data_IF_409792102666
#
_entry.id   IF_409792102666
#
_cell.length_a   1.000
_cell.length_b   1.000
_cell.length_c   1.000
_cell.angle_alpha   90.00
_cell.angle_beta   90.00
_cell.angle_gamma   90.00
#
_symmetry.space_group_name_H-M   'P 1'
#
loop_
_entity.id
_entity.type
_entity.pdbx_description
1 polymer ?
2 branched ?
3 non-polymer ?
4 non-polymer ?
5 non-polymer ?
6 non-polymer ?
7 water ?
#
# COMPACT_ATOMS: atom_id res chain seq x y z
N UNK A 1 0.88 -12.70 9.45
CA UNK A 1 2.18 -13.20 9.96
C UNK A 1 2.41 -12.65 11.36
N UNK A 2 2.50 -13.53 12.35
CA UNK A 2 2.70 -13.10 13.73
C UNK A 2 4.16 -12.84 14.09
N UNK A 3 4.73 -11.77 13.55
CA UNK A 3 6.11 -11.40 13.83
C UNK A 3 6.14 -10.04 14.53
N UNK A 4 4.99 -9.64 15.05
CA UNK A 4 4.88 -8.37 15.75
C UNK A 4 4.96 -7.16 14.84
N UNK A 5 5.04 -7.39 13.53
CA UNK A 5 5.13 -6.30 12.58
C UNK A 5 3.86 -6.07 11.80
N UNK A 6 3.77 -4.89 11.19
CA UNK A 6 2.63 -4.50 10.39
C UNK A 6 1.32 -4.67 11.13
N UNK A 7 1.28 -4.18 12.37
CA UNK A 7 0.05 -4.28 13.15
C UNK A 7 -0.94 -3.29 12.56
N UNK A 8 -0.43 -2.37 11.74
CA UNK A 8 -1.24 -1.41 10.99
C UNK A 8 -0.64 -1.50 9.60
N UNK A 9 -1.40 -1.09 8.56
CA UNK A 9 -0.88 -1.15 7.20
C UNK A 9 0.44 -0.40 7.08
N UNK A 10 1.45 -1.01 6.42
CA UNK A 10 2.75 -0.35 6.25
C UNK A 10 2.64 0.99 5.54
N UNK A 11 3.40 1.97 6.02
CA UNK A 11 3.41 3.30 5.42
C UNK A 11 4.83 3.64 4.98
N UNK A 12 4.97 4.22 3.78
CA UNK A 12 6.31 4.56 3.33
C UNK A 12 6.36 5.00 1.88
N UNK A 13 7.49 4.71 1.25
CA UNK A 13 7.73 5.06 -0.14
C UNK A 13 8.30 3.83 -0.83
N UNK A 14 7.89 3.61 -2.07
CA UNK A 14 8.34 2.45 -2.84
C UNK A 14 8.71 2.97 -4.22
N UNK A 15 9.87 2.56 -4.72
CA UNK A 15 10.37 3.06 -5.99
C UNK A 15 9.70 2.67 -7.31
N UNK A 16 9.14 1.47 -7.38
CA UNK A 16 8.63 0.98 -8.65
C UNK A 16 7.70 1.73 -9.59
N UNK A 17 6.46 2.02 -9.20
CA UNK A 17 5.57 2.69 -10.16
C UNK A 17 6.15 3.92 -10.82
N UNK A 18 6.72 4.81 -10.02
CA UNK A 18 7.26 6.04 -10.60
C UNK A 18 8.58 5.92 -11.33
N UNK A 19 9.52 5.16 -10.77
CA UNK A 19 10.85 5.07 -11.35
C UNK A 19 11.18 3.82 -12.16
N UNK A 20 10.37 2.80 -11.98
CA UNK A 20 10.53 1.54 -12.71
C UNK A 20 11.95 0.98 -12.73
N UNK A 21 12.38 0.51 -13.89
CA UNK A 21 13.70 -0.11 -14.03
C UNK A 21 14.68 0.79 -14.77
N UNK A 22 14.68 2.07 -14.42
CA UNK A 22 15.56 3.05 -15.05
C UNK A 22 16.99 2.89 -14.53
N UNK A 23 17.89 2.43 -15.40
CA UNK A 23 19.29 2.25 -14.98
C UNK A 23 20.21 3.22 -15.73
N UNK A 24 19.61 4.20 -16.39
CA UNK A 24 20.37 5.20 -17.14
C UNK A 24 20.77 6.34 -16.21
N UNK A 25 21.64 6.05 -15.25
CA UNK A 25 22.07 7.08 -14.30
C UNK A 25 22.90 8.18 -14.95
N UNK A 26 23.41 7.93 -16.15
CA UNK A 26 24.21 8.92 -16.87
C UNK A 26 23.34 10.09 -17.31
N UNK A 27 22.14 9.78 -17.79
CA UNK A 27 21.23 10.83 -18.25
C UNK A 27 20.12 11.16 -17.26
N UNK A 28 19.84 10.23 -16.36
CA UNK A 28 18.81 10.43 -15.35
C UNK A 28 19.39 10.18 -13.96
N UNK A 29 20.35 11.02 -13.54
CA UNK A 29 21.01 10.90 -12.24
C UNK A 29 20.03 10.86 -11.07
N UNK A 30 18.96 11.64 -11.16
CA UNK A 30 17.97 11.71 -10.10
C UNK A 30 16.85 10.67 -10.20
N UNK A 31 16.49 10.29 -11.41
CA UNK A 31 15.40 9.33 -11.60
C UNK A 31 15.82 7.88 -11.76
N UNK A 32 17.12 7.63 -11.93
CA UNK A 32 17.60 6.26 -12.09
C UNK A 32 17.60 5.51 -10.76
N UNK A 33 17.56 4.18 -10.84
CA UNK A 33 17.59 3.36 -9.64
C UNK A 33 19.02 3.29 -9.13
N UNK A 34 19.30 4.02 -8.04
CA UNK A 34 20.64 4.05 -7.46
C UNK A 34 20.54 4.32 -5.97
N UNK A 35 21.66 4.18 -5.26
CA UNK A 35 21.67 4.40 -3.82
C UNK A 35 21.27 5.85 -3.52
N UNK A 36 21.60 6.76 -4.44
CA UNK A 36 21.28 8.17 -4.26
C UNK A 36 19.78 8.43 -4.22
N UNK A 37 19.02 7.69 -5.03
CA UNK A 37 17.57 7.87 -5.06
C UNK A 37 16.97 7.60 -3.69
N UNK A 38 17.36 6.48 -3.11
CA UNK A 38 16.86 6.07 -1.81
C UNK A 38 17.31 6.98 -0.66
N UNK A 39 18.55 7.46 -0.74
CA UNK A 39 19.07 8.34 0.31
C UNK A 39 18.32 9.66 0.29
N UNK A 40 18.08 10.18 -0.91
CA UNK A 40 17.37 11.43 -1.06
C UNK A 40 15.90 11.32 -0.68
N UNK A 41 15.28 10.18 -0.97
CA UNK A 41 13.89 10.01 -0.58
C UNK A 41 13.86 9.92 0.94
N UNK A 42 14.90 9.32 1.51
CA UNK A 42 14.98 9.19 2.97
C UNK A 42 15.07 10.59 3.58
N UNK A 43 15.87 11.46 3.00
CA UNK A 43 15.99 12.83 3.52
C UNK A 43 14.63 13.51 3.45
N UNK A 44 13.95 13.32 2.33
CA UNK A 44 12.62 13.89 2.09
C UNK A 44 11.63 13.46 3.16
N UNK A 45 11.57 12.16 3.41
CA UNK A 45 10.66 11.61 4.40
C UNK A 45 11.00 12.16 5.79
N UNK A 46 12.29 12.24 6.08
CA UNK A 46 12.75 12.72 7.37
C UNK A 46 12.60 14.23 7.58
N UNK A 47 12.68 14.99 6.50
CA UNK A 47 12.61 16.44 6.59
C UNK A 47 11.31 17.15 6.27
N UNK A 48 10.48 16.56 5.40
CA UNK A 48 9.26 17.24 5.01
C UNK A 48 7.98 16.85 5.74
N UNK A 49 8.14 16.35 6.96
CA UNK A 49 6.99 16.00 7.77
C UNK A 49 6.38 14.61 7.59
N UNK A 50 6.90 13.84 6.66
CA UNK A 50 6.36 12.50 6.41
C UNK A 50 6.58 11.54 7.58
N UNK A 51 7.82 11.50 8.10
CA UNK A 51 8.16 10.61 9.19
C UNK A 51 7.23 10.72 10.40
N UNK A 52 6.92 11.94 10.81
CA UNK A 52 6.04 12.17 11.97
C UNK A 52 4.64 11.62 11.77
N UNK A 53 4.19 11.60 10.52
CA UNK A 53 2.85 11.11 10.19
C UNK A 53 2.77 9.59 10.19
N UNK A 54 3.93 8.93 10.16
CA UNK A 54 3.93 7.48 10.15
C UNK A 54 4.69 6.83 8.99
N UNK A 55 4.98 7.61 7.95
CA UNK A 55 5.70 7.08 6.79
C UNK A 55 7.15 6.77 7.20
N UNK A 56 7.48 5.48 7.31
CA UNK A 56 8.82 5.10 7.72
C UNK A 56 9.61 4.19 6.78
N UNK A 57 8.92 3.50 5.87
CA UNK A 57 9.62 2.60 4.95
C UNK A 57 10.12 3.24 3.65
N UNK A 58 11.37 2.96 3.32
CA UNK A 58 12.00 3.43 2.08
C UNK A 58 12.29 2.10 1.38
N UNK A 59 11.48 1.75 0.39
CA UNK A 59 11.65 0.46 -0.28
C UNK A 59 12.21 0.44 -1.69
N UNK A 60 13.22 -0.42 -1.85
CA UNK A 60 13.88 -0.65 -3.12
C UNK A 60 13.06 -1.72 -3.83
N UNK A 61 12.82 -1.57 -5.13
CA UNK A 61 12.08 -2.61 -5.85
C UNK A 61 13.02 -3.30 -6.84
N UNK A 62 12.51 -3.73 -7.99
CA UNK A 62 13.34 -4.44 -8.96
C UNK A 62 14.45 -3.60 -9.57
N UNK A 63 15.45 -4.29 -10.14
CA UNK A 63 16.57 -3.64 -10.84
C UNK A 63 17.67 -3.00 -9.99
N UNK A 64 17.83 -3.44 -8.75
CA UNK A 64 18.85 -2.90 -7.86
C UNK A 64 20.14 -3.73 -7.84
N UNK A 65 20.00 -5.04 -8.06
CA UNK A 65 21.13 -5.96 -7.99
C UNK A 65 22.02 -6.03 -9.22
N UNK A 66 23.15 -6.72 -9.06
CA UNK A 66 24.07 -6.92 -10.17
C UNK A 66 23.38 -7.97 -11.04
N UNK A 67 23.75 -8.04 -12.32
CA UNK A 67 23.13 -9.01 -13.24
C UNK A 67 23.39 -10.46 -12.89
N UNK A 68 24.30 -10.71 -11.94
CA UNK A 68 24.60 -12.06 -11.50
C UNK A 68 25.08 -12.02 -10.06
N UNK A 69 24.96 -13.15 -9.36
CA UNK A 69 25.40 -13.27 -7.98
C UNK A 69 26.92 -13.29 -8.00
N UNK A 70 27.56 -13.00 -6.88
CA UNK A 70 29.02 -13.04 -6.86
C UNK A 70 29.45 -14.49 -6.97
N UNK A 71 30.75 -14.74 -6.86
CA UNK A 71 31.27 -16.10 -6.97
C UNK A 71 30.76 -17.00 -5.84
N UNK A 72 30.55 -16.41 -4.66
CA UNK A 72 30.07 -17.17 -3.51
C UNK A 72 28.59 -17.51 -3.60
N UNK A 73 27.93 -17.05 -4.67
CA UNK A 73 26.52 -17.32 -4.86
C UNK A 73 25.60 -16.40 -4.09
N UNK A 74 26.12 -15.24 -3.72
CA UNK A 74 25.33 -14.26 -2.97
C UNK A 74 24.87 -13.09 -3.84
N UNK A 75 23.75 -12.51 -3.47
CA UNK A 75 23.21 -11.36 -4.18
C UNK A 75 24.05 -10.15 -3.81
N UNK A 76 24.35 -9.32 -4.79
CA UNK A 76 25.12 -8.11 -4.57
C UNK A 76 24.47 -7.00 -5.37
N UNK A 77 24.49 -5.76 -4.86
CA UNK A 77 23.88 -4.64 -5.56
C UNK A 77 24.72 -4.24 -6.76
N UNK A 78 24.14 -3.49 -7.69
CA UNK A 78 24.87 -3.06 -8.85
C UNK A 78 26.02 -2.17 -8.39
N UNK A 79 27.26 -2.52 -8.75
CA UNK A 79 28.48 -1.79 -8.38
C UNK A 79 28.49 -0.28 -8.69
N UNK A 80 28.05 0.12 -9.88
CA UNK A 80 28.08 1.53 -10.27
C UNK A 80 26.94 2.30 -9.60
N UNK A 81 25.75 1.73 -9.53
CA UNK A 81 24.61 2.43 -8.96
C UNK A 81 24.49 2.38 -7.44
N UNK A 82 25.17 1.41 -6.81
CA UNK A 82 25.14 1.26 -5.36
C UNK A 82 26.57 1.03 -4.86
N UNK A 83 27.49 1.98 -5.15
CA UNK A 83 28.90 1.86 -4.74
C UNK A 83 29.23 1.66 -3.27
N UNK A 84 28.32 1.97 -2.36
CA UNK A 84 28.59 1.79 -0.94
C UNK A 84 27.91 0.57 -0.35
N UNK A 85 27.25 -0.19 -1.21
CA UNK A 85 26.57 -1.39 -0.75
C UNK A 85 25.26 -1.11 -0.04
N UNK A 86 24.49 -2.17 0.19
CA UNK A 86 23.20 -2.08 0.84
C UNK A 86 23.28 -1.74 2.32
N UNK A 87 24.13 -2.44 3.05
CA UNK A 87 24.28 -2.22 4.48
C UNK A 87 24.50 -0.73 4.79
N UNK A 88 25.32 -0.07 3.99
CA UNK A 88 25.59 1.35 4.19
C UNK A 88 24.32 2.16 3.95
N UNK A 89 23.56 1.77 2.93
CA UNK A 89 22.31 2.46 2.62
C UNK A 89 21.35 2.30 3.79
N UNK A 90 21.29 1.10 4.34
CA UNK A 90 20.43 0.82 5.48
C UNK A 90 20.80 1.67 6.69
N UNK A 91 22.09 1.75 6.99
CA UNK A 91 22.55 2.56 8.12
C UNK A 91 22.11 4.01 7.96
N UNK A 92 22.26 4.50 6.73
CA UNK A 92 21.88 5.87 6.39
C UNK A 92 20.40 6.11 6.67
N UNK A 93 19.58 5.18 6.19
CA UNK A 93 18.13 5.25 6.39
C UNK A 93 17.83 5.12 7.88
N UNK A 94 18.48 4.13 8.52
CA UNK A 94 18.30 3.90 9.95
C UNK A 94 18.65 5.13 10.77
N UNK A 95 19.73 5.82 10.40
CA UNK A 95 20.16 7.02 11.12
C UNK A 95 19.09 8.10 11.14
N UNK A 96 18.15 8.01 10.20
CA UNK A 96 17.06 8.98 10.11
C UNK A 96 15.81 8.48 10.81
N UNK A 97 15.91 7.31 11.44
CA UNK A 97 14.76 6.74 12.13
C UNK A 97 13.78 6.09 11.16
N UNK A 98 14.24 5.82 9.95
CA UNK A 98 13.41 5.20 8.93
C UNK A 98 13.82 3.74 8.76
N UNK A 99 13.12 3.01 7.88
CA UNK A 99 13.42 1.60 7.65
C UNK A 99 13.64 1.35 6.16
N UNK A 100 14.51 0.39 5.85
CA UNK A 100 14.82 0.06 4.45
C UNK A 100 14.17 -1.22 3.98
N UNK A 101 13.50 -1.15 2.84
CA UNK A 101 12.88 -2.34 2.28
C UNK A 101 13.64 -2.73 1.03
N UNK A 102 13.66 -4.02 0.72
CA UNK A 102 14.35 -4.50 -0.48
C UNK A 102 13.43 -5.41 -1.28
N UNK A 103 13.88 -5.80 -2.46
CA UNK A 103 13.09 -6.61 -3.37
C UNK A 103 13.80 -7.88 -3.84
N UNK A 104 13.03 -8.96 -3.98
CA UNK A 104 13.56 -10.22 -4.45
C UNK A 104 12.47 -10.89 -5.25
N UNK A 105 12.79 -11.99 -5.91
CA UNK A 105 11.80 -12.72 -6.69
C UNK A 105 11.95 -14.21 -6.48
N UNK A 106 10.87 -14.87 -6.07
CA UNK A 106 10.91 -16.32 -5.86
C UNK A 106 10.80 -16.86 -7.27
N UNK A 107 11.94 -17.29 -7.81
CA UNK A 107 11.96 -17.80 -9.18
C UNK A 107 13.35 -17.68 -9.77
N UNK A 108 13.46 -18.06 -11.04
CA UNK A 108 14.73 -18.05 -11.76
C UNK A 108 15.25 -16.66 -12.09
N UNK A 109 14.34 -15.71 -12.27
CA UNK A 109 14.71 -14.34 -12.60
C UNK A 109 13.66 -13.40 -12.03
N UNK A 110 14.04 -12.15 -11.75
CA UNK A 110 13.04 -11.20 -11.28
C UNK A 110 12.30 -10.82 -12.55
N UNK A 111 11.13 -10.21 -12.40
CA UNK A 111 10.37 -9.82 -13.58
C UNK A 111 11.19 -8.90 -14.49
N UNK A 112 12.14 -8.19 -13.92
CA UNK A 112 12.97 -7.28 -14.69
C UNK A 112 14.21 -7.90 -15.31
N UNK A 113 14.46 -9.18 -15.04
CA UNK A 113 15.63 -9.83 -15.61
C UNK A 113 16.86 -9.90 -14.71
N UNK A 114 16.67 -9.64 -13.42
CA UNK A 114 17.77 -9.67 -12.46
C UNK A 114 17.82 -11.01 -11.73
N UNK A 115 18.92 -11.29 -10.99
CA UNK A 115 19.02 -12.57 -10.28
C UNK A 115 17.82 -12.95 -9.42
N UNK A 116 17.27 -14.14 -9.68
CA UNK A 116 16.13 -14.60 -8.93
C UNK A 116 16.51 -15.41 -7.71
N UNK A 117 15.57 -15.54 -6.78
CA UNK A 117 15.77 -16.31 -5.56
C UNK A 117 15.14 -17.67 -5.75
N UNK A 118 15.93 -18.62 -6.24
CA UNK A 118 15.45 -19.97 -6.44
C UNK A 118 15.35 -20.61 -5.06
N UNK A 119 14.66 -21.75 -4.98
CA UNK A 119 14.47 -22.44 -3.71
C UNK A 119 15.76 -22.71 -2.92
N UNK A 120 16.83 -23.05 -3.62
CA UNK A 120 18.09 -23.35 -2.96
C UNK A 120 18.81 -22.09 -2.47
N UNK A 121 18.28 -20.93 -2.82
CA UNK A 121 18.87 -19.65 -2.44
C UNK A 121 18.06 -18.88 -1.38
N UNK A 122 16.87 -19.37 -1.06
CA UNK A 122 16.01 -18.70 -0.10
C UNK A 122 16.67 -18.39 1.25
N UNK A 123 17.18 -19.42 1.92
CA UNK A 123 17.83 -19.22 3.21
C UNK A 123 19.00 -18.25 3.10
N UNK A 124 19.83 -18.43 2.08
CA UNK A 124 20.98 -17.55 1.89
C UNK A 124 20.58 -16.09 1.66
N UNK A 125 19.61 -15.87 0.78
CA UNK A 125 19.17 -14.51 0.51
C UNK A 125 18.54 -13.84 1.72
N UNK A 126 17.74 -14.59 2.48
CA UNK A 126 17.10 -14.06 3.68
C UNK A 126 18.20 -13.66 4.65
N UNK A 127 19.25 -14.48 4.66
CA UNK A 127 20.40 -14.26 5.52
C UNK A 127 21.16 -13.01 5.07
N UNK A 128 21.34 -12.89 3.76
CA UNK A 128 22.04 -11.74 3.19
C UNK A 128 21.32 -10.44 3.54
N UNK A 129 20.00 -10.44 3.38
CA UNK A 129 19.20 -9.25 3.67
C UNK A 129 19.28 -8.82 5.14
N UNK A 130 19.15 -9.78 6.05
CA UNK A 130 19.22 -9.49 7.48
C UNK A 130 20.56 -8.85 7.82
N UNK A 131 21.63 -9.46 7.34
CA UNK A 131 22.97 -8.97 7.60
C UNK A 131 23.13 -7.53 7.14
N UNK A 132 22.48 -7.18 6.02
CA UNK A 132 22.56 -5.82 5.50
C UNK A 132 21.78 -4.83 6.35
N UNK A 133 20.87 -5.36 7.17
CA UNK A 133 20.07 -4.50 8.02
C UNK A 133 18.71 -4.19 7.41
N UNK A 134 18.28 -5.05 6.48
CA UNK A 134 16.98 -4.87 5.83
C UNK A 134 15.82 -4.99 6.81
N UNK A 135 14.78 -4.19 6.60
CA UNK A 135 13.61 -4.20 7.48
C UNK A 135 12.33 -4.71 6.83
N UNK A 136 12.32 -4.74 5.50
CA UNK A 136 11.14 -5.21 4.77
C UNK A 136 11.58 -5.87 3.47
N UNK A 137 10.85 -6.90 3.07
CA UNK A 137 11.15 -7.62 1.83
C UNK A 137 9.90 -7.91 1.03
N UNK A 138 9.91 -7.48 -0.24
CA UNK A 138 8.79 -7.76 -1.13
C UNK A 138 9.31 -8.90 -2.00
N UNK A 139 8.61 -10.03 -2.00
CA UNK A 139 9.02 -11.19 -2.80
C UNK A 139 8.08 -11.39 -3.98
N UNK A 140 8.57 -11.03 -5.17
CA UNK A 140 7.83 -11.14 -6.41
C UNK A 140 7.76 -12.59 -6.85
N UNK A 141 6.93 -12.90 -7.86
CA UNK A 141 6.80 -14.28 -8.29
C UNK A 141 6.98 -14.63 -9.76
N UNK A 142 7.77 -13.84 -10.50
CA UNK A 142 8.00 -14.16 -11.90
C UNK A 142 8.90 -15.38 -11.97
N UNK A 143 8.78 -16.11 -13.07
CA UNK A 143 9.60 -17.27 -13.35
C UNK A 143 9.69 -18.37 -12.30
N UNK A 144 8.54 -18.69 -11.71
CA UNK A 144 8.43 -19.78 -10.75
C UNK A 144 7.06 -20.40 -10.98
N UNK A 145 6.99 -21.73 -10.86
CA UNK A 145 5.72 -22.44 -11.06
C UNK A 145 4.89 -22.38 -9.79
N UNK A 146 3.60 -22.67 -9.92
CA UNK A 146 2.72 -22.65 -8.77
C UNK A 146 3.22 -23.57 -7.68
N UNK A 147 3.77 -24.72 -8.08
CA UNK A 147 4.29 -25.69 -7.14
C UNK A 147 5.50 -25.10 -6.40
N UNK A 148 6.38 -24.43 -7.15
CA UNK A 148 7.55 -23.82 -6.56
C UNK A 148 7.16 -22.70 -5.60
N UNK A 149 6.11 -21.96 -5.94
CA UNK A 149 5.67 -20.86 -5.09
C UNK A 149 5.05 -21.39 -3.79
N UNK A 150 4.28 -22.47 -3.90
CA UNK A 150 3.65 -23.08 -2.74
C UNK A 150 4.70 -23.49 -1.73
N UNK A 151 5.89 -23.84 -2.22
CA UNK A 151 7.00 -24.25 -1.37
C UNK A 151 7.83 -23.05 -0.92
N UNK A 152 8.20 -22.20 -1.89
CA UNK A 152 9.02 -21.04 -1.62
C UNK A 152 8.51 -19.94 -0.71
N UNK A 153 7.26 -19.52 -0.88
CA UNK A 153 6.74 -18.46 -0.03
C UNK A 153 6.73 -18.87 1.44
N UNK A 154 6.19 -20.04 1.77
CA UNK A 154 6.22 -20.43 3.19
C UNK A 154 7.66 -20.59 3.65
N UNK A 155 8.49 -21.11 2.75
CA UNK A 155 9.90 -21.33 3.04
C UNK A 155 10.64 -20.05 3.37
N UNK A 156 10.35 -18.96 2.65
CA UNK A 156 11.01 -17.70 2.90
C UNK A 156 10.57 -17.09 4.24
N UNK A 157 9.31 -17.34 4.60
CA UNK A 157 8.80 -16.82 5.87
C UNK A 157 9.64 -17.43 6.99
N UNK A 158 9.89 -18.74 6.90
CA UNK A 158 10.69 -19.43 7.89
C UNK A 158 12.13 -18.92 7.90
N UNK A 159 12.71 -18.74 6.71
CA UNK A 159 14.07 -18.25 6.60
C UNK A 159 14.25 -16.88 7.24
N UNK A 160 13.30 -15.97 7.00
CA UNK A 160 13.37 -14.63 7.56
C UNK A 160 13.35 -14.67 9.09
N UNK A 161 12.47 -15.50 9.64
CA UNK A 161 12.34 -15.63 11.09
C UNK A 161 13.66 -16.13 11.71
N UNK A 162 14.28 -17.10 11.04
CA UNK A 162 15.52 -17.69 11.52
C UNK A 162 16.68 -16.70 11.67
N UNK A 163 16.67 -15.65 10.86
CA UNK A 163 17.74 -14.64 10.93
C UNK A 163 17.63 -13.87 12.25
N UNK A 164 16.49 -14.01 12.90
CA UNK A 164 16.28 -13.32 14.16
C UNK A 164 15.99 -11.83 14.01
N UNK A 165 16.00 -11.35 12.77
CA UNK A 165 15.73 -9.94 12.52
C UNK A 165 14.30 -9.76 12.04
N UNK A 166 13.50 -8.93 12.75
CA UNK A 166 12.12 -8.71 12.34
C UNK A 166 12.07 -8.05 10.97
N UNK A 167 11.43 -8.73 10.01
CA UNK A 167 11.35 -8.20 8.66
C UNK A 167 9.93 -8.28 8.10
N UNK A 168 9.38 -7.14 7.71
CA UNK A 168 8.04 -7.11 7.13
C UNK A 168 8.17 -7.94 5.86
N UNK A 169 7.23 -8.85 5.66
CA UNK A 169 7.24 -9.75 4.51
C UNK A 169 6.02 -9.49 3.61
N UNK A 170 6.27 -8.94 2.43
CA UNK A 170 5.25 -8.63 1.43
C UNK A 170 5.32 -9.72 0.34
N UNK A 171 4.22 -10.45 0.14
CA UNK A 171 4.17 -11.55 -0.82
C UNK A 171 3.30 -11.33 -2.05
N UNK A 172 3.85 -11.56 -3.24
CA UNK A 172 3.07 -11.38 -4.46
C UNK A 172 2.44 -12.68 -4.92
N UNK A 173 2.61 -13.73 -4.12
CA UNK A 173 2.07 -15.05 -4.43
C UNK A 173 0.65 -15.09 -5.00
N UNK A 174 -0.33 -14.46 -4.31
CA UNK A 174 -1.70 -14.47 -4.82
C UNK A 174 -1.90 -13.94 -6.23
N UNK A 175 -1.23 -12.82 -6.55
CA UNK A 175 -1.36 -12.20 -7.87
C UNK A 175 -1.02 -13.16 -9.01
N UNK A 176 0.01 -13.97 -8.79
CA UNK A 176 0.42 -14.91 -9.83
C UNK A 176 -0.52 -16.10 -9.95
N UNK A 177 -1.33 -16.33 -8.92
CA UNK A 177 -2.28 -17.43 -8.93
C UNK A 177 -3.72 -16.99 -9.20
N UNK A 178 -3.90 -15.73 -9.63
CA UNK A 178 -5.24 -15.25 -9.93
C UNK A 178 -5.96 -14.51 -8.83
N UNK A 179 -5.40 -14.50 -7.63
CA UNK A 179 -5.99 -13.78 -6.50
C UNK A 179 -7.30 -14.25 -5.89
N UNK A 180 -7.86 -15.35 -6.39
CA UNK A 180 -9.13 -15.84 -5.86
C UNK A 180 -9.11 -17.30 -5.46
N UNK A 181 -9.98 -17.69 -4.52
CA UNK A 181 -10.04 -19.08 -4.07
C UNK A 181 -10.73 -19.84 -5.21
N UNK A 182 -10.53 -21.16 -5.30
CA UNK A 182 -9.72 -22.00 -4.41
C UNK A 182 -8.21 -21.96 -4.68
N UNK A 183 -7.80 -21.43 -5.83
CA UNK A 183 -6.37 -21.39 -6.13
C UNK A 183 -5.59 -20.65 -5.04
N UNK A 184 -6.17 -19.58 -4.51
CA UNK A 184 -5.49 -18.84 -3.45
C UNK A 184 -6.14 -19.17 -2.11
N UNK A 185 -5.30 -19.40 -1.10
CA UNK A 185 -5.78 -19.70 0.25
C UNK A 185 -5.34 -18.52 1.13
N UNK A 186 -6.25 -17.57 1.34
CA UNK A 186 -5.91 -16.39 2.13
C UNK A 186 -5.71 -16.67 3.62
N UNK A 187 -6.18 -17.81 4.09
CA UNK A 187 -5.97 -18.15 5.50
C UNK A 187 -4.48 -18.45 5.64
N UNK A 188 -3.95 -19.22 4.71
CA UNK A 188 -2.54 -19.58 4.72
C UNK A 188 -1.68 -18.32 4.56
N UNK A 189 -2.06 -17.45 3.63
CA UNK A 189 -1.30 -16.23 3.42
C UNK A 189 -1.21 -15.42 4.71
N UNK A 190 -2.32 -15.34 5.44
CA UNK A 190 -2.32 -14.60 6.68
C UNK A 190 -1.31 -15.17 7.68
N UNK A 191 -1.08 -16.48 7.61
CA UNK A 191 -0.14 -17.13 8.53
C UNK A 191 1.31 -16.90 8.14
N UNK A 192 1.58 -16.79 6.84
CA UNK A 192 2.95 -16.62 6.40
C UNK A 192 3.41 -15.23 5.95
N UNK A 193 2.49 -14.36 5.57
CA UNK A 193 2.85 -13.02 5.10
C UNK A 193 2.22 -11.87 5.87
N UNK A 194 2.87 -10.72 5.85
CA UNK A 194 2.39 -9.51 6.51
C UNK A 194 1.43 -8.77 5.57
N UNK A 195 1.64 -8.92 4.28
CA UNK A 195 0.77 -8.29 3.28
C UNK A 195 1.01 -8.99 1.97
N UNK A 196 0.06 -8.89 1.05
CA UNK A 196 0.20 -9.57 -0.23
C UNK A 196 -0.46 -8.82 -1.38
N UNK A 197 0.22 -8.80 -2.53
CA UNK A 197 -0.32 -8.15 -3.71
C UNK A 197 -1.29 -9.16 -4.31
N UNK A 198 -2.58 -8.83 -4.30
CA UNK A 198 -3.60 -9.75 -4.80
C UNK A 198 -3.83 -9.66 -6.29
N UNK A 199 -3.58 -8.48 -6.86
CA UNK A 199 -3.95 -8.22 -8.24
C UNK A 199 -2.91 -7.53 -9.12
N UNK A 200 -3.33 -7.03 -10.29
CA UNK A 200 -2.43 -6.40 -11.25
C UNK A 200 -1.70 -5.16 -10.77
N UNK A 201 -0.51 -4.93 -11.34
CA UNK A 201 0.30 -3.76 -11.01
C UNK A 201 -0.47 -2.50 -11.37
N UNK A 202 -0.36 -1.49 -10.53
CA UNK A 202 -1.02 -0.23 -10.83
C UNK A 202 -0.19 0.51 -11.87
N UNK A 203 -0.85 1.20 -12.79
CA UNK A 203 -0.16 1.98 -13.80
C UNK A 203 -0.57 3.42 -13.54
N UNK A 204 0.09 4.37 -14.20
CA UNK A 204 -0.21 5.79 -13.95
C UNK A 204 -1.40 6.33 -14.74
N UNK A 205 -2.61 5.91 -14.36
CA UNK A 205 -3.82 6.35 -15.04
C UNK A 205 -5.02 6.11 -14.13
N UNK A 206 -6.06 6.90 -14.33
CA UNK A 206 -7.29 6.76 -13.56
C UNK A 206 -7.95 5.41 -13.85
N UNK A 207 -7.96 4.99 -15.12
CA UNK A 207 -8.57 3.69 -15.44
C UNK A 207 -7.88 2.54 -14.72
N UNK A 208 -6.58 2.68 -14.46
CA UNK A 208 -5.86 1.62 -13.75
C UNK A 208 -6.40 1.58 -12.32
N UNK A 209 -6.53 2.74 -11.69
CA UNK A 209 -7.07 2.81 -10.35
C UNK A 209 -8.49 2.22 -10.29
N UNK A 210 -9.33 2.58 -11.26
CA UNK A 210 -10.69 2.08 -11.28
C UNK A 210 -10.72 0.56 -11.44
N UNK A 211 -9.82 0.05 -12.29
CA UNK A 211 -9.74 -1.39 -12.53
C UNK A 211 -9.42 -2.13 -11.23
N UNK A 212 -8.53 -1.54 -10.42
CA UNK A 212 -8.13 -2.14 -9.15
C UNK A 212 -9.27 -2.04 -8.15
N UNK A 213 -9.87 -0.85 -8.06
CA UNK A 213 -11.00 -0.63 -7.16
C UNK A 213 -12.12 -1.62 -7.48
N UNK A 214 -12.47 -1.74 -8.75
CA UNK A 214 -13.55 -2.65 -9.14
C UNK A 214 -13.28 -4.12 -8.87
N UNK A 215 -12.05 -4.57 -9.09
CA UNK A 215 -11.73 -5.98 -8.85
C UNK A 215 -11.81 -6.28 -7.36
N UNK A 216 -11.20 -5.43 -6.54
CA UNK A 216 -11.21 -5.67 -5.10
C UNK A 216 -12.60 -5.59 -4.49
N UNK A 217 -13.41 -4.62 -4.90
CA UNK A 217 -14.73 -4.53 -4.31
C UNK A 217 -15.71 -5.55 -4.87
N UNK A 218 -15.56 -5.92 -6.13
CA UNK A 218 -16.43 -6.95 -6.71
C UNK A 218 -16.21 -8.27 -5.96
N UNK A 219 -14.95 -8.54 -5.63
CA UNK A 219 -14.56 -9.76 -4.93
C UNK A 219 -14.38 -9.59 -3.43
N UNK A 220 -14.92 -8.52 -2.86
CA UNK A 220 -14.71 -8.27 -1.44
C UNK A 220 -15.12 -9.41 -0.51
N UNK A 221 -16.12 -10.20 -0.90
CA UNK A 221 -16.55 -11.30 -0.05
C UNK A 221 -15.46 -12.30 0.27
N UNK A 222 -14.55 -12.52 -0.69
CA UNK A 222 -13.48 -13.48 -0.47
C UNK A 222 -12.14 -12.84 -0.13
N UNK A 223 -12.14 -11.53 0.08
CA UNK A 223 -10.91 -10.79 0.40
C UNK A 223 -10.96 -10.05 1.73
N UNK A 224 -12.03 -9.30 1.94
CA UNK A 224 -12.22 -8.50 3.14
C UNK A 224 -12.04 -9.25 4.47
N UNK A 225 -12.58 -10.48 4.57
CA UNK A 225 -12.46 -11.23 5.83
C UNK A 225 -11.03 -11.63 6.24
N UNK A 226 -10.11 -11.65 5.28
CA UNK A 226 -8.75 -12.10 5.57
C UNK A 226 -7.71 -11.02 5.86
N UNK A 227 -8.16 -9.79 6.01
CA UNK A 227 -7.26 -8.69 6.31
C UNK A 227 -7.35 -8.38 7.80
N UNK A 228 -6.24 -7.99 8.40
CA UNK A 228 -6.24 -7.67 9.82
C UNK A 228 -4.85 -7.34 10.34
N UNK A 229 -4.73 -6.90 11.60
CA UNK A 229 -3.41 -6.58 12.13
C UNK A 229 -2.43 -7.71 11.83
N UNK A 230 -1.31 -7.37 11.17
CA UNK A 230 -0.31 -8.38 10.84
C UNK A 230 -0.42 -9.05 9.48
N UNK A 231 -1.56 -8.89 8.80
CA UNK A 231 -1.75 -9.50 7.48
C UNK A 231 -2.75 -8.72 6.62
N UNK A 232 -2.23 -7.98 5.65
CA UNK A 232 -3.10 -7.15 4.81
C UNK A 232 -3.20 -7.47 3.33
N UNK A 233 -4.28 -7.00 2.72
CA UNK A 233 -4.49 -7.14 1.28
C UNK A 233 -3.74 -5.92 0.78
N UNK A 234 -3.12 -6.01 -0.40
CA UNK A 234 -2.34 -4.91 -0.93
C UNK A 234 -2.76 -4.61 -2.35
N UNK A 235 -3.52 -3.51 -2.55
CA UNK A 235 -4.00 -3.11 -3.87
C UNK A 235 -2.95 -2.36 -4.69
N UNK A 236 -1.73 -2.29 -4.15
CA UNK A 236 -0.55 -1.66 -4.75
C UNK A 236 -0.34 -0.21 -4.36
N UNK A 237 0.73 0.37 -4.92
CA UNK A 237 1.17 1.74 -4.66
C UNK A 237 0.25 2.91 -4.93
N UNK A 238 0.42 3.96 -4.11
CA UNK A 238 -0.34 5.20 -4.28
C UNK A 238 0.39 5.92 -5.41
N UNK A 239 -0.35 6.45 -6.38
CA UNK A 239 0.27 7.16 -7.49
C UNK A 239 -0.04 8.65 -7.45
N UNK A 240 -0.47 9.11 -6.29
CA UNK A 240 -0.79 10.51 -6.06
C UNK A 240 0.53 11.28 -6.18
N UNK A 241 0.52 12.36 -6.97
CA UNK A 241 1.72 13.14 -7.16
C UNK A 241 2.37 12.85 -8.50
N UNK A 242 1.80 11.92 -9.26
CA UNK A 242 2.40 11.58 -10.54
C UNK A 242 1.72 12.22 -11.76
N UNK A 243 1.77 11.54 -12.90
CA UNK A 243 1.26 12.10 -14.16
C UNK A 243 -0.17 11.89 -14.58
N UNK A 244 -0.77 10.77 -14.18
CA UNK A 244 -2.09 10.48 -14.65
C UNK A 244 -3.34 10.85 -13.89
N UNK A 245 -3.22 11.16 -12.61
CA UNK A 245 -4.40 11.51 -11.84
C UNK A 245 -4.66 13.00 -11.66
N UNK A 246 -5.92 13.37 -11.77
CA UNK A 246 -6.32 14.76 -11.55
C UNK A 246 -6.37 14.90 -10.04
N UNK A 247 -6.67 16.12 -9.57
CA UNK A 247 -6.75 16.39 -8.13
C UNK A 247 -7.85 15.54 -7.46
N UNK A 248 -9.05 15.57 -8.01
CA UNK A 248 -10.18 14.81 -7.47
C UNK A 248 -9.86 13.31 -7.44
N UNK A 249 -9.24 12.84 -8.51
CA UNK A 249 -8.87 11.42 -8.62
C UNK A 249 -7.83 11.02 -7.58
N UNK A 250 -6.92 11.93 -7.28
CA UNK A 250 -5.89 11.66 -6.29
C UNK A 250 -6.54 11.53 -4.93
N UNK A 251 -7.48 12.42 -4.63
CA UNK A 251 -8.19 12.37 -3.37
C UNK A 251 -8.98 11.06 -3.29
N UNK A 252 -9.52 10.64 -4.43
CA UNK A 252 -10.27 9.39 -4.46
C UNK A 252 -9.40 8.18 -4.13
N UNK A 253 -8.20 8.07 -4.71
CA UNK A 253 -7.38 6.91 -4.41
C UNK A 253 -7.03 6.86 -2.93
N UNK A 254 -6.65 7.99 -2.35
CA UNK A 254 -6.30 8.01 -0.95
C UNK A 254 -7.45 7.52 -0.08
N UNK A 255 -8.65 8.03 -0.36
CA UNK A 255 -9.84 7.66 0.40
C UNK A 255 -10.20 6.17 0.26
N UNK A 256 -10.16 5.66 -0.97
CA UNK A 256 -10.51 4.25 -1.18
C UNK A 256 -9.46 3.31 -0.63
N UNK A 257 -8.18 3.69 -0.70
CA UNK A 257 -7.13 2.83 -0.15
C UNK A 257 -7.31 2.79 1.36
N UNK A 258 -7.79 3.89 1.93
CA UNK A 258 -8.01 3.94 3.39
C UNK A 258 -9.19 3.04 3.79
N UNK A 259 -10.23 3.02 2.96
CA UNK A 259 -11.39 2.16 3.20
C UNK A 259 -10.92 0.69 3.15
N UNK A 260 -9.99 0.40 2.24
CA UNK A 260 -9.48 -0.97 2.08
C UNK A 260 -8.43 -1.40 3.10
N UNK A 261 -8.06 -0.50 4.02
CA UNK A 261 -7.03 -0.82 5.01
C UNK A 261 -5.79 -1.28 4.26
N UNK A 262 -5.48 -0.54 3.19
CA UNK A 262 -4.35 -0.84 2.33
C UNK A 262 -3.07 -0.19 2.82
N UNK A 263 -1.93 -0.76 2.41
CA UNK A 263 -0.66 -0.16 2.84
C UNK A 263 -0.64 1.20 2.18
N UNK A 264 0.00 2.18 2.80
CA UNK A 264 0.09 3.48 2.19
C UNK A 264 1.54 3.64 1.73
N UNK A 265 1.85 2.99 0.61
CA UNK A 265 3.20 3.04 0.04
C UNK A 265 3.21 3.96 -1.18
N UNK A 266 3.74 5.16 -0.98
CA UNK A 266 3.83 6.17 -2.03
C UNK A 266 4.92 5.84 -3.05
N UNK A 267 4.63 6.06 -4.32
CA UNK A 267 5.65 5.85 -5.35
C UNK A 267 5.58 7.12 -6.20
N UNK A 268 6.28 8.15 -5.74
CA UNK A 268 6.27 9.42 -6.42
C UNK A 268 7.57 10.14 -6.06
N UNK A 269 7.94 11.17 -6.83
CA UNK A 269 9.18 11.86 -6.51
C UNK A 269 8.91 12.88 -5.41
N UNK A 270 9.33 12.54 -4.20
CA UNK A 270 9.11 13.40 -3.04
C UNK A 270 9.88 14.71 -3.11
N UNK A 271 10.78 14.83 -4.08
CA UNK A 271 11.58 16.05 -4.25
C UNK A 271 10.82 17.11 -5.05
N UNK A 272 9.86 16.68 -5.86
CA UNK A 272 9.11 17.61 -6.68
C UNK A 272 7.61 17.56 -6.46
N UNK A 273 7.17 16.79 -5.46
CA UNK A 273 5.74 16.66 -5.18
C UNK A 273 5.06 18.02 -5.01
N UNK A 274 3.87 18.15 -5.55
CA UNK A 274 3.11 19.40 -5.47
C UNK A 274 2.51 19.58 -4.09
N UNK A 275 2.19 20.84 -3.72
CA UNK A 275 1.59 21.13 -2.42
C UNK A 275 0.26 20.37 -2.24
N UNK A 276 -0.58 20.40 -3.27
CA UNK A 276 -1.87 19.72 -3.18
C UNK A 276 -1.71 18.21 -3.02
N UNK A 277 -0.75 17.62 -3.72
CA UNK A 277 -0.54 16.18 -3.60
C UNK A 277 -0.03 15.87 -2.20
N UNK A 278 0.89 16.71 -1.72
CA UNK A 278 1.44 16.53 -0.38
C UNK A 278 0.34 16.62 0.68
N UNK A 279 -0.54 17.61 0.52
CA UNK A 279 -1.63 17.83 1.46
C UNK A 279 -2.57 16.63 1.54
N UNK A 280 -2.74 15.92 0.44
CA UNK A 280 -3.61 14.75 0.39
C UNK A 280 -2.97 13.60 1.15
N UNK A 281 -1.71 13.34 0.83
CA UNK A 281 -0.94 12.26 1.44
C UNK A 281 -0.62 12.48 2.91
N UNK A 282 -0.63 13.73 3.35
CA UNK A 282 -0.33 14.01 4.74
C UNK A 282 -1.55 14.25 5.64
N UNK A 283 -2.75 14.03 5.11
CA UNK A 283 -3.98 14.23 5.88
C UNK A 283 -3.97 13.32 7.11
N UNK A 284 -3.82 13.94 8.29
CA UNK A 284 -3.75 13.19 9.55
C UNK A 284 -4.94 12.33 9.90
N UNK A 285 -6.16 12.85 9.72
CA UNK A 285 -7.35 12.07 10.03
C UNK A 285 -7.44 10.88 9.07
N UNK A 286 -7.12 11.13 7.81
CA UNK A 286 -7.14 10.06 6.80
C UNK A 286 -6.18 8.96 7.23
N UNK A 287 -4.98 9.36 7.65
CA UNK A 287 -3.99 8.40 8.09
C UNK A 287 -4.45 7.67 9.34
N UNK A 288 -5.09 8.38 10.27
CA UNK A 288 -5.60 7.76 11.48
C UNK A 288 -6.60 6.64 11.15
N UNK A 289 -7.48 6.92 10.20
CA UNK A 289 -8.47 5.94 9.79
C UNK A 289 -7.80 4.77 9.09
N UNK A 290 -6.82 5.05 8.25
CA UNK A 290 -6.12 3.97 7.55
C UNK A 290 -5.42 3.10 8.57
N UNK A 291 -4.82 3.76 9.56
CA UNK A 291 -4.07 3.09 10.62
C UNK A 291 -4.90 2.59 11.80
N UNK A 292 -6.21 2.62 11.67
CA UNK A 292 -7.08 2.17 12.76
C UNK A 292 -6.63 0.84 13.36
N UNK A 293 -6.49 0.78 14.70
CA UNK A 293 -6.06 -0.40 15.46
C UNK A 293 -6.81 -1.71 15.23
N UNK A 294 -8.09 -1.65 14.90
CA UNK A 294 -8.86 -2.88 14.69
C UNK A 294 -8.48 -3.60 13.42
N UNK A 295 -8.02 -2.85 12.42
CA UNK A 295 -7.63 -3.47 11.16
C UNK A 295 -8.76 -4.19 10.43
N UNK A 296 -9.97 -3.67 10.50
CA UNK A 296 -11.09 -4.28 9.81
C UNK A 296 -11.27 -3.59 8.46
N UNK A 297 -10.95 -4.30 7.39
CA UNK A 297 -11.09 -3.74 6.05
C UNK A 297 -12.54 -3.41 5.75
N UNK A 298 -12.77 -2.28 5.08
CA UNK A 298 -14.11 -1.84 4.75
C UNK A 298 -14.63 -2.50 3.49
N UNK A 299 -15.85 -2.11 3.08
CA UNK A 299 -16.50 -2.68 1.91
C UNK A 299 -17.32 -1.64 1.18
N UNK A 300 -17.70 -1.96 -0.05
CA UNK A 300 -18.56 -1.09 -0.82
C UNK A 300 -19.95 -1.55 -0.37
N UNK A 301 -20.83 -0.62 -0.01
CA UNK A 301 -22.16 -1.02 0.45
C UNK A 301 -23.28 -0.63 -0.50
N UNK A 302 -22.99 0.29 -1.41
CA UNK A 302 -23.98 0.76 -2.36
C UNK A 302 -23.41 1.11 -3.73
N UNK A 303 -24.17 0.80 -4.77
CA UNK A 303 -23.84 1.12 -6.15
C UNK A 303 -25.11 1.69 -6.76
N UNK A 304 -25.24 3.01 -6.75
CA UNK A 304 -26.44 3.67 -7.27
C UNK A 304 -26.47 3.71 -8.79
N UNK A 305 -27.66 3.89 -9.34
CA UNK A 305 -27.80 3.97 -10.78
C UNK A 305 -27.34 5.37 -11.20
N UNK A 306 -27.13 6.25 -10.22
CA UNK A 306 -26.69 7.61 -10.47
C UNK A 306 -25.17 7.63 -10.68
N UNK A 307 -24.57 6.44 -10.63
CA UNK A 307 -23.13 6.27 -10.79
C UNK A 307 -22.38 6.75 -9.54
N UNK A 308 -23.06 6.70 -8.40
CA UNK A 308 -22.47 7.04 -7.12
C UNK A 308 -22.26 5.74 -6.38
N UNK A 309 -21.11 5.56 -5.75
CA UNK A 309 -20.84 4.36 -4.97
C UNK A 309 -20.57 4.78 -3.53
N UNK A 310 -21.03 3.99 -2.58
CA UNK A 310 -20.81 4.30 -1.17
C UNK A 310 -20.06 3.18 -0.49
N UNK A 311 -19.08 3.56 0.34
CA UNK A 311 -18.23 2.63 1.04
C UNK A 311 -18.28 2.89 2.55
N UNK A 312 -18.13 1.83 3.32
CA UNK A 312 -18.17 1.92 4.77
C UNK A 312 -17.07 1.10 5.39
N UNK A 313 -16.42 1.66 6.41
CA UNK A 313 -15.38 0.93 7.12
C UNK A 313 -15.59 1.08 8.61
N UNK A 314 -15.77 -0.04 9.33
CA UNK A 314 -15.97 0.02 10.78
C UNK A 314 -14.65 0.31 11.49
N UNK A 315 -14.69 1.16 12.51
CA UNK A 315 -13.47 1.55 13.20
C UNK A 315 -13.53 1.36 14.71
N UNK A 316 -12.41 1.69 15.35
CA UNK A 316 -12.27 1.59 16.79
C UNK A 316 -13.06 2.73 17.41
N UNK A 317 -13.26 2.66 18.72
CA UNK A 317 -14.01 3.68 19.46
C UNK A 317 -15.44 3.78 18.94
N UNK A 318 -15.94 2.67 18.40
CA UNK A 318 -17.30 2.58 17.85
C UNK A 318 -17.55 3.57 16.72
N UNK A 319 -16.47 4.01 16.07
CA UNK A 319 -16.58 4.97 14.97
C UNK A 319 -16.72 4.27 13.61
N UNK A 320 -16.94 5.07 12.57
CA UNK A 320 -17.09 4.56 11.20
C UNK A 320 -16.55 5.58 10.21
N UNK A 321 -16.24 5.10 9.01
CA UNK A 321 -15.78 5.96 7.95
C UNK A 321 -16.69 5.67 6.76
N UNK A 322 -17.12 6.71 6.07
CA UNK A 322 -17.97 6.55 4.89
C UNK A 322 -17.32 7.28 3.74
N UNK A 323 -17.39 6.70 2.55
CA UNK A 323 -16.86 7.34 1.35
C UNK A 323 -17.98 7.36 0.32
N UNK A 324 -18.26 8.55 -0.20
CA UNK A 324 -19.27 8.74 -1.25
C UNK A 324 -18.39 9.03 -2.47
N UNK A 325 -18.49 8.16 -3.48
CA UNK A 325 -17.65 8.23 -4.68
C UNK A 325 -18.44 8.48 -5.96
N UNK A 326 -18.09 9.51 -6.71
CA UNK A 326 -18.80 9.78 -7.96
C UNK A 326 -18.01 9.35 -9.20
N UNK A 327 -18.61 8.50 -10.03
CA UNK A 327 -17.97 8.06 -11.25
C UNK A 327 -18.62 8.71 -12.44
N UNK A 328 -19.41 9.75 -12.17
CA UNK A 328 -20.09 10.51 -13.20
C UNK A 328 -19.05 11.40 -13.88
N UNK A 329 -19.32 11.80 -15.13
CA UNK A 329 -18.38 12.65 -15.85
C UNK A 329 -19.06 13.92 -16.30
N UNK A 330 -20.15 14.28 -15.65
CA UNK A 330 -20.87 15.49 -16.04
C UNK A 330 -20.65 16.73 -15.16
N UNK A 331 -20.89 16.61 -13.86
CA UNK A 331 -20.77 17.78 -12.99
C UNK A 331 -20.90 17.37 -11.53
N UNK A 332 -20.70 18.32 -10.60
CA UNK A 332 -20.82 18.01 -9.17
C UNK A 332 -22.21 17.41 -8.98
N UNK A 333 -22.33 16.39 -8.14
CA UNK A 333 -23.61 15.73 -7.95
C UNK A 333 -24.10 15.80 -6.51
N UNK A 334 -25.39 16.05 -6.33
CA UNK A 334 -25.98 16.12 -5.00
C UNK A 334 -26.56 14.76 -4.63
N UNK A 335 -25.90 14.09 -3.71
CA UNK A 335 -26.33 12.78 -3.25
C UNK A 335 -27.05 12.97 -1.92
N UNK A 336 -28.33 12.63 -1.88
CA UNK A 336 -29.10 12.80 -0.66
C UNK A 336 -29.54 11.46 -0.07
N UNK A 337 -29.33 11.30 1.23
CA UNK A 337 -29.70 10.06 1.89
C UNK A 337 -29.71 10.30 3.39
N UNK A 338 -29.75 9.24 4.19
CA UNK A 338 -29.72 9.37 5.64
C UNK A 338 -28.90 8.22 6.21
N UNK A 339 -28.34 8.40 7.40
CA UNK A 339 -27.57 7.32 7.98
C UNK A 339 -28.45 6.09 8.15
N UNK A 340 -29.74 6.32 8.46
CA UNK A 340 -30.67 5.21 8.62
C UNK A 340 -30.75 4.42 7.31
N UNK A 341 -30.85 5.14 6.19
CA UNK A 341 -30.91 4.52 4.87
C UNK A 341 -29.62 3.76 4.55
N UNK A 342 -28.51 4.22 5.12
CA UNK A 342 -27.22 3.59 4.91
C UNK A 342 -27.04 2.38 5.81
N UNK A 343 -27.97 2.22 6.77
CA UNK A 343 -27.92 1.07 7.66
C UNK A 343 -27.54 1.27 9.11
N UNK A 344 -27.32 2.51 9.52
CA UNK A 344 -26.92 2.82 10.89
C UNK A 344 -28.03 2.60 11.93
N UNK A 345 -27.65 2.47 13.21
CA UNK A 345 -28.60 2.25 14.30
C UNK A 345 -29.70 3.33 14.35
N UNK A 346 -30.91 2.94 14.76
CA UNK A 346 -32.03 3.87 14.84
C UNK A 346 -31.94 4.79 16.06
N UNK A 347 -32.56 5.95 15.93
CA UNK A 347 -32.59 6.92 17.02
C UNK A 347 -31.26 7.31 17.63
N UNK A 348 -30.20 7.31 16.82
CA UNK A 348 -28.88 7.67 17.33
C UNK A 348 -28.45 9.02 16.76
N UNK A 349 -27.32 9.54 17.22
CA UNK A 349 -26.80 10.82 16.72
C UNK A 349 -25.29 10.71 16.62
N UNK A 350 -24.73 11.33 15.58
CA UNK A 350 -23.29 11.25 15.35
C UNK A 350 -22.63 12.59 15.14
N UNK A 351 -21.38 12.68 15.58
CA UNK A 351 -20.59 13.88 15.32
C UNK A 351 -19.86 13.47 14.03
N UNK A 352 -20.02 14.27 12.99
CA UNK A 352 -19.40 13.95 11.71
C UNK A 352 -18.35 14.95 11.27
N UNK A 353 -17.22 14.46 10.79
CA UNK A 353 -16.18 15.35 10.31
C UNK A 353 -15.85 14.98 8.88
N UNK A 354 -15.80 15.97 8.01
CA UNK A 354 -15.46 15.76 6.61
C UNK A 354 -13.93 15.64 6.63
N UNK A 355 -13.42 14.47 6.26
CA UNK A 355 -11.99 14.21 6.30
C UNK A 355 -11.12 15.18 5.49
N UNK A 356 -11.60 15.62 4.33
CA UNK A 356 -10.82 16.54 3.50
C UNK A 356 -11.03 18.05 3.79
N UNK A 357 -12.27 18.45 4.09
CA UNK A 357 -12.56 19.86 4.34
C UNK A 357 -12.42 20.26 5.81
N UNK A 358 -12.59 19.29 6.70
CA UNK A 358 -12.50 19.59 8.12
C UNK A 358 -13.82 20.05 8.70
N UNK A 359 -14.81 20.32 7.85
CA UNK A 359 -16.12 20.77 8.34
C UNK A 359 -16.76 19.71 9.23
N UNK A 360 -17.40 20.16 10.30
CA UNK A 360 -18.03 19.25 11.25
C UNK A 360 -19.53 19.44 11.38
N UNK A 361 -20.22 18.32 11.60
CA UNK A 361 -21.67 18.28 11.80
C UNK A 361 -21.82 17.75 13.23
N UNK A 362 -22.19 18.64 14.14
CA UNK A 362 -22.33 18.36 15.58
C UNK A 362 -23.10 17.13 16.03
N UNK A 363 -24.34 17.01 15.58
CA UNK A 363 -25.17 15.89 15.98
C UNK A 363 -26.17 15.49 14.91
N UNK A 364 -25.67 14.74 13.93
CA UNK A 364 -26.50 14.27 12.84
C UNK A 364 -27.31 13.06 13.33
N UNK A 365 -28.64 13.17 13.27
CA UNK A 365 -29.50 12.08 13.70
C UNK A 365 -29.57 11.08 12.56
N UNK A 366 -29.63 9.80 12.90
CA UNK A 366 -29.65 8.80 11.85
C UNK A 366 -30.87 8.90 10.93
N UNK A 367 -31.95 9.47 11.44
CA UNK A 367 -33.16 9.61 10.64
C UNK A 367 -33.20 10.87 9.79
N UNK A 368 -32.25 11.78 9.97
CA UNK A 368 -32.25 13.02 9.20
C UNK A 368 -31.63 12.90 7.81
N UNK A 369 -32.27 13.53 6.84
CA UNK A 369 -31.75 13.53 5.48
C UNK A 369 -30.57 14.47 5.43
N UNK A 370 -29.60 14.14 4.60
CA UNK A 370 -28.44 15.00 4.42
C UNK A 370 -28.02 14.89 2.97
N UNK A 371 -27.32 15.90 2.47
CA UNK A 371 -26.87 15.89 1.10
C UNK A 371 -25.38 16.18 1.06
N UNK A 372 -24.66 15.45 0.22
CA UNK A 372 -23.24 15.68 0.05
C UNK A 372 -23.08 15.98 -1.43
N UNK A 373 -22.18 16.87 -1.76
CA UNK A 373 -21.96 17.22 -3.16
C UNK A 373 -20.62 16.63 -3.56
N UNK A 374 -20.67 15.70 -4.51
CA UNK A 374 -19.48 14.99 -4.97
C UNK A 374 -19.10 15.36 -6.39
N UNK A 375 -17.83 15.72 -6.57
CA UNK A 375 -17.34 16.10 -7.89
C UNK A 375 -16.99 14.87 -8.73
N UNK A 376 -16.98 15.03 -10.08
CA UNK A 376 -16.66 13.93 -10.99
C UNK A 376 -15.31 13.29 -10.66
N UNK A 377 -15.32 11.95 -10.58
CA UNK A 377 -14.15 11.13 -10.23
C UNK A 377 -13.60 11.50 -8.86
N UNK A 378 -14.44 12.15 -8.05
CA UNK A 378 -14.02 12.54 -6.72
C UNK A 378 -14.82 11.89 -5.61
N UNK A 379 -14.49 12.24 -4.37
CA UNK A 379 -15.18 11.68 -3.20
C UNK A 379 -15.51 12.73 -2.15
N UNK A 380 -16.34 12.31 -1.20
CA UNK A 380 -16.69 13.07 -0.01
C UNK A 380 -16.47 11.95 1.01
N UNK A 381 -15.63 12.21 2.00
CA UNK A 381 -15.35 11.21 3.00
C UNK A 381 -15.68 11.72 4.40
N UNK A 382 -16.36 10.89 5.17
CA UNK A 382 -16.78 11.23 6.53
C UNK A 382 -16.21 10.31 7.60
N UNK A 383 -15.93 10.89 8.76
CA UNK A 383 -15.47 10.14 9.93
C UNK A 383 -16.64 10.35 10.91
N UNK A 384 -17.27 9.27 11.36
CA UNK A 384 -18.42 9.38 12.25
C UNK A 384 -18.20 8.79 13.63
N UNK A 385 -18.59 9.55 14.65
CA UNK A 385 -18.45 9.14 16.04
C UNK A 385 -19.81 9.22 16.71
N UNK A 386 -20.28 8.11 17.31
CA UNK A 386 -21.58 8.10 17.97
C UNK A 386 -21.59 8.94 19.24
N UNK A 387 -22.72 9.58 19.50
CA UNK A 387 -22.88 10.40 20.70
C UNK A 387 -23.63 9.54 21.71
N UNK A 388 -23.49 9.85 22.99
CA UNK A 388 -24.17 9.07 24.03
C UNK A 388 -24.65 9.96 25.18
#
# INVERSE_FOLDING_TARGET
>A
LENGLARTPPMGWLAWERFRCNVNCREDPRQCISEMLFMEMADRIAEDGWRELGYKYINIDDCWAAKQRDAEGRLVPDPERFPRGIKALADYVHARGLKLGIYGDLGRLTCGGYPGTTLDRVEQDAQTFAEWGVDMLKLDGCYSSGKEQAQGYPQMARALNATGRPIVYSCSWPAYQGGLPPKVNYTLLGEICNLWRNYDDIQDSWDSVLSIVDWFFTNQDVLQPFAGPGHWNDPDMLIIGNFGLSYEQSRSQMALWTIMAAPLLMSTDLRTISPSAKKILQNRLMIQINQDPLGIQGRRIIKEGSHIEVFLRPLSQAASALVFFSRRTDMPFRYTTSLAKLGFPMGAAYEVQDVYSGKIISGLKTGDNFTVIINPSGVVMWYLCPKALLIQQQAPGGPSRLPLL
#
